data_IF_280321756628
#
_entry.id   IF_280321756628
#
_cell.length_a   1.000
_cell.length_b   1.000
_cell.length_c   1.000
_cell.angle_alpha   90.00
_cell.angle_beta   90.00
_cell.angle_gamma   90.00
#
_symmetry.space_group_name_H-M   'P 1'
#
loop_
_entity.id
_entity.type
_entity.pdbx_description
1 polymer ?
#
# COMPACT_ATOMS: atom_id res chain seq x y z
N UNK A 1 26.36 -32.14 0.33
CA UNK A 1 27.31 -30.67 0.23
C UNK A 1 26.31 -29.48 0.29
N UNK A 2 25.19 -29.81 -0.35
CA UNK A 2 24.10 -28.38 -0.91
C UNK A 2 23.46 -28.18 0.60
N UNK A 3 23.13 -29.42 1.77
CA UNK A 3 23.06 -29.22 3.00
C UNK A 3 23.50 -28.28 3.93
N UNK A 4 24.91 -28.49 3.60
CA UNK A 4 26.15 -27.50 4.43
C UNK A 4 26.68 -26.25 4.40
N UNK A 5 26.25 -25.86 2.77
CA UNK A 5 26.01 -24.24 2.28
C UNK A 5 24.69 -23.74 3.12
N UNK A 6 23.66 -23.84 2.88
CA UNK A 6 22.74 -23.36 3.39
C UNK A 6 23.07 -23.31 4.74
N UNK A 7 23.48 -23.96 5.80
CA UNK A 7 23.75 -23.85 7.00
C UNK A 7 24.58 -22.66 7.15
N UNK A 8 25.82 -22.27 6.51
CA UNK A 8 26.73 -21.16 6.80
C UNK A 8 25.78 -19.94 6.88
N UNK A 9 24.96 -20.06 5.59
CA UNK A 9 24.42 -18.68 5.14
C UNK A 9 23.14 -18.37 6.10
N UNK A 10 22.91 -19.28 6.81
CA UNK A 10 21.82 -19.03 8.08
C UNK A 10 22.20 -18.51 9.26
N UNK A 11 23.44 -19.26 9.10
CA UNK A 11 24.30 -19.01 10.58
C UNK A 11 24.95 -17.52 11.15
N UNK A 12 24.95 -17.24 9.59
CA UNK A 12 25.73 -15.44 9.99
C UNK A 12 24.82 -14.59 9.28
N UNK A 13 23.60 -14.67 9.14
CA UNK A 13 22.50 -13.99 9.37
C UNK A 13 21.67 -13.95 10.97
N UNK A 14 21.66 -14.89 11.23
CA UNK A 14 21.30 -15.37 12.50
C UNK A 14 22.15 -14.72 13.41
N UNK A 15 23.95 -14.54 13.15
CA UNK A 15 25.00 -13.83 14.65
C UNK A 15 24.93 -12.28 14.77
N UNK A 16 25.05 -11.58 12.96
CA UNK A 16 25.03 -10.30 12.97
C UNK A 16 23.58 -9.37 13.31
N UNK A 17 22.29 -10.22 13.25
CA UNK A 17 20.94 -9.85 13.87
C UNK A 17 20.77 -9.86 15.12
N UNK A 18 21.50 -10.63 16.01
CA UNK A 18 21.00 -11.04 17.50
C UNK A 18 22.16 -9.84 17.75
N UNK A 19 23.19 -9.00 17.88
CA UNK A 19 23.88 -7.91 18.48
C UNK A 19 23.58 -6.85 18.05
N UNK A 20 22.73 -6.86 17.21
CA UNK A 20 22.42 -5.08 16.66
C UNK A 20 21.04 -4.79 17.20
N UNK A 21 20.33 -5.69 17.11
CA UNK A 21 19.08 -5.57 17.37
C UNK A 21 18.14 -5.64 18.66
N UNK A 22 19.44 -5.96 19.68
CA UNK A 22 19.09 -6.29 21.12
C UNK A 22 19.17 -4.81 22.10
N UNK A 23 19.32 -3.96 21.22
CA UNK A 23 19.42 -2.72 21.79
C UNK A 23 18.19 -1.97 21.36
N UNK A 24 17.76 -1.91 20.83
CA UNK A 24 15.83 -0.90 20.50
C UNK A 24 14.78 -1.22 20.46
N UNK A 25 13.55 -1.48 21.27
CA UNK A 25 12.35 -1.58 19.83
C UNK A 25 12.07 -0.41 19.52
N UNK A 26 11.24 -0.44 18.28
CA UNK A 26 10.45 0.53 17.93
C UNK A 26 9.64 1.49 18.85
N UNK A 27 9.90 1.87 19.32
CA UNK A 27 8.70 2.82 20.12
C UNK A 27 8.08 3.46 18.74
N UNK A 28 6.63 3.13 19.04
CA UNK A 28 5.53 3.73 17.41
C UNK A 28 5.89 5.12 18.00
N UNK A 29 6.78 5.92 16.86
CA UNK A 29 6.93 7.26 16.84
C UNK A 29 5.70 8.25 16.42
N UNK A 30 5.32 8.69 17.68
CA UNK A 30 4.10 9.78 17.84
C UNK A 30 4.38 10.61 15.60
N UNK A 31 3.73 10.55 15.28
CA UNK A 31 4.24 11.36 14.18
C UNK A 31 3.51 12.73 14.05
N UNK A 32 4.46 13.58 13.80
CA UNK A 32 4.59 14.74 13.79
C UNK A 32 3.05 15.32 13.60
N UNK A 33 2.31 15.51 14.41
CA UNK A 33 0.82 16.12 13.97
C UNK A 33 0.99 17.69 13.49
N UNK A 34 2.09 18.62 13.64
CA UNK A 34 2.28 19.63 12.96
C UNK A 34 2.69 19.71 11.54
N UNK A 35 3.40 17.94 11.03
CA UNK A 35 3.87 18.28 9.51
C UNK A 35 2.68 19.10 8.57
N UNK A 36 3.71 20.20 7.79
CA UNK A 36 3.00 20.29 7.06
C UNK A 36 4.54 20.03 5.63
N UNK A 37 3.33 19.28 4.61
CA UNK A 37 4.01 18.61 3.00
C UNK A 37 4.21 19.59 2.51
N UNK A 38 5.39 19.38 1.27
CA UNK A 38 6.02 20.47 0.29
C UNK A 38 5.26 19.30 -0.77
N UNK A 39 4.74 20.12 -2.19
CA UNK A 39 4.28 19.43 -2.72
C UNK A 39 5.72 19.39 -3.93
N UNK A 40 6.00 18.59 -4.47
CA UNK A 40 7.13 18.06 -5.05
C UNK A 40 6.35 18.18 -6.68
N UNK A 41 7.58 19.26 -7.50
CA UNK A 41 6.99 19.53 -8.68
C UNK A 41 7.89 19.43 -10.00
N UNK A 42 9.26 18.96 -9.67
CA UNK A 42 10.14 18.97 -10.59
C UNK A 42 10.53 17.29 -11.10
N UNK A 43 10.53 17.21 -12.38
CA UNK A 43 10.69 15.56 -12.52
C UNK A 43 12.32 15.61 -12.43
N UNK A 44 12.98 14.54 -12.21
CA UNK A 44 14.12 14.08 -11.83
C UNK A 44 14.68 12.51 -11.66
N UNK A 45 16.04 12.23 -11.30
CA UNK A 45 16.16 10.66 -10.49
C UNK A 45 15.64 11.11 -8.59
N UNK A 46 15.56 9.74 -8.62
CA UNK A 46 14.84 9.69 -6.95
C UNK A 46 16.14 9.86 -6.28
N UNK A 47 17.73 9.56 -6.48
CA UNK A 47 18.38 9.63 -5.30
C UNK A 47 19.35 10.14 -6.04
N UNK A 48 20.55 10.75 -5.84
CA UNK A 48 21.68 11.33 -5.87
C UNK A 48 22.57 9.96 -5.34
N UNK A 49 23.91 10.88 -5.85
CA UNK A 49 24.90 9.58 -5.98
C UNK A 49 25.69 9.13 -4.73
N UNK A 50 25.01 9.47 -3.88
CA UNK A 50 25.33 9.10 -2.15
C UNK A 50 24.35 7.87 -1.93
N UNK A 51 23.09 7.84 -2.58
CA UNK A 51 22.08 7.20 -2.73
C UNK A 51 20.98 7.77 -1.62
N UNK A 52 20.79 9.01 -1.85
CA UNK A 52 19.96 9.44 -0.52
C UNK A 52 18.98 10.45 -1.68
N UNK A 53 17.78 10.51 -1.37
CA UNK A 53 16.82 10.91 -2.24
C UNK A 53 17.14 12.48 -1.78
N UNK A 54 16.53 13.05 -3.10
CA UNK A 54 17.31 14.49 -3.74
C UNK A 54 16.17 15.11 -2.94
N UNK A 55 15.11 14.94 -2.95
CA UNK A 55 13.69 15.63 -2.48
C UNK A 55 12.60 14.75 -1.62
N UNK A 56 12.23 15.56 -0.49
CA UNK A 56 10.97 14.72 0.22
C UNK A 56 9.57 15.79 0.04
N UNK A 57 8.56 14.88 0.13
CA UNK A 57 7.48 15.59 0.18
C UNK A 57 6.17 14.68 -0.44
N UNK A 58 5.27 14.96 -1.16
CA UNK A 58 4.06 14.32 -1.91
C UNK A 58 3.73 14.92 -3.28
N UNK A 59 4.11 13.83 -4.50
CA UNK A 59 3.62 14.56 -5.58
C UNK A 59 2.49 13.98 -5.75
N UNK A 60 1.66 14.38 -6.89
CA UNK A 60 0.13 14.64 -7.61
C UNK A 60 0.49 13.44 -8.42
N UNK A 61 1.47 12.74 -9.46
CA UNK A 61 2.47 12.67 -10.11
C UNK A 61 3.22 11.53 -9.94
N UNK A 62 3.82 10.35 -10.37
CA UNK A 62 5.30 9.79 -10.43
C UNK A 62 5.88 10.77 -11.18
N UNK A 63 7.00 11.97 -10.70
CA UNK A 63 7.93 13.08 -11.12
C UNK A 63 9.53 12.30 -11.14
N UNK A 64 9.66 11.42 -10.22
CA UNK A 64 10.84 10.60 -9.95
C UNK A 64 10.95 9.42 -10.76
N UNK A 65 12.26 9.47 -11.44
CA UNK A 65 12.49 7.86 -11.81
C UNK A 65 13.63 7.24 -10.80
N UNK A 66 13.39 6.23 -10.70
CA UNK A 66 13.56 5.06 -9.58
C UNK A 66 15.32 4.79 -10.27
N UNK A 67 16.54 4.75 -10.20
CA UNK A 67 17.97 4.62 -10.77
C UNK A 67 18.48 4.10 -9.46
N UNK A 68 18.14 2.48 -9.76
CA UNK A 68 18.01 1.46 -8.06
C UNK A 68 19.54 1.37 -8.24
N UNK A 69 20.53 1.59 -9.00
CA UNK A 69 22.05 1.29 -9.06
C UNK A 69 23.06 2.92 -8.05
N UNK A 70 22.10 3.76 -7.79
CA UNK A 70 22.17 4.55 -6.73
C UNK A 70 22.03 3.95 -5.25
N UNK A 71 21.27 3.14 -5.20
CA UNK A 71 20.79 2.32 -3.61
C UNK A 71 22.11 2.02 -2.87
N UNK A 72 22.10 2.03 -1.79
CA UNK A 72 23.18 2.25 -0.74
C UNK A 72 23.70 0.65 -0.62
N UNK A 73 25.31 0.65 -0.30
CA UNK A 73 25.96 -1.05 -0.63
C UNK A 73 25.25 -1.36 0.57
N UNK A 74 24.97 -2.89 0.67
CA UNK A 74 24.66 -3.73 1.78
C UNK A 74 26.51 -4.25 2.59
N UNK A 75 26.56 -4.56 3.54
CA UNK A 75 27.80 -4.48 4.11
C UNK A 75 29.17 -3.91 3.22
N UNK A 76 28.48 -2.69 2.64
CA UNK A 76 30.08 -2.14 1.59
C UNK A 76 30.32 -2.51 0.61
N UNK A 77 29.13 -4.01 0.03
CA UNK A 77 29.10 -4.01 -1.44
C UNK A 77 28.11 -3.79 -1.74
N UNK A 78 28.61 -3.16 -2.82
CA UNK A 78 27.31 -2.44 -4.12
C UNK A 78 26.44 -3.54 -4.30
N UNK A 79 26.89 -4.48 -4.86
CA UNK A 79 26.70 -6.03 -5.79
C UNK A 79 25.79 -6.61 -4.82
N UNK A 80 25.53 -6.56 -2.89
CA UNK A 80 24.85 -6.78 -2.21
C UNK A 80 23.36 -5.79 -2.21
N UNK A 81 23.58 -4.72 -2.37
CA UNK A 81 22.23 -3.81 -2.82
C UNK A 81 20.91 -4.10 -2.68
N UNK A 82 20.61 -5.39 -3.62
CA UNK A 82 19.49 -5.75 -3.51
C UNK A 82 18.76 -6.29 -2.78
N UNK A 83 19.75 -6.44 -1.44
CA UNK A 83 19.21 -7.17 -0.30
C UNK A 83 18.72 -6.28 0.55
N UNK A 84 18.97 -4.90 0.02
CA UNK A 84 18.59 -4.10 1.00
C UNK A 84 17.19 -3.57 0.37
N UNK A 85 17.36 -3.64 -0.48
CA UNK A 85 15.98 -3.03 -1.63
C UNK A 85 14.28 -4.19 -1.91
N UNK A 86 13.53 -3.45 -1.20
CA UNK A 86 12.12 -3.83 -0.52
C UNK A 86 11.37 -3.07 -1.69
N UNK A 87 10.21 -4.20 -2.22
CA UNK A 87 9.81 -3.38 -3.20
C UNK A 87 7.99 -4.19 -3.27
N UNK A 88 6.68 -3.46 -2.96
CA UNK A 88 5.67 -4.15 -3.40
C UNK A 88 4.46 -3.47 -4.25
N UNK A 89 4.07 -4.48 -5.02
CA UNK A 89 2.95 -4.30 -5.52
C UNK A 89 1.74 -4.46 -4.98
N UNK A 90 0.76 -3.59 -4.55
CA UNK A 90 -1.04 -3.97 -3.89
C UNK A 90 -1.75 -3.00 -5.00
N UNK A 91 -2.73 -4.48 -5.15
CA UNK A 91 -3.66 -4.33 -5.82
C UNK A 91 -5.13 -4.15 -5.24
N UNK A 92 -6.45 -3.53 -5.20
CA UNK A 92 -7.85 -3.84 -4.79
C UNK A 92 -8.67 -3.54 -5.77
N UNK A 93 -9.73 -4.21 -5.61
CA UNK A 93 -11.07 -4.19 -6.39
C UNK A 93 -12.01 -4.02 -4.80
N UNK A 94 -12.97 -2.92 -4.88
CA UNK A 94 -13.92 -3.03 -4.23
C UNK A 94 -15.12 -2.68 -4.94
N UNK A 95 -16.08 -3.64 -3.98
CA UNK A 95 -17.39 -2.97 -4.41
C UNK A 95 -18.42 -3.39 -3.93
N UNK A 96 -19.63 -3.52 -3.94
CA UNK A 96 -20.83 -3.52 -3.13
C UNK A 96 -20.93 -4.83 -2.41
N UNK A 97 -20.38 -6.03 -2.89
CA UNK A 97 -20.64 -7.64 -2.55
C UNK A 97 -18.84 -8.48 -2.06
N UNK A 98 -17.75 -7.00 -2.71
CA UNK A 98 -16.59 -8.04 -2.04
C UNK A 98 -15.90 -7.17 -2.36
N UNK A 99 -14.51 -7.27 -1.31
CA UNK A 99 -13.09 -7.17 -1.92
C UNK A 99 -12.26 -7.73 -1.58
N UNK A 100 -11.31 -7.48 -3.16
CA UNK A 100 -10.20 -8.60 -4.24
C UNK A 100 -9.36 -7.87 -3.58
N UNK A 101 -8.11 -8.34 -2.37
CA UNK A 101 -6.65 -7.57 -2.81
C UNK A 101 -5.89 -8.67 -2.86
N UNK A 102 -5.12 -8.19 -3.74
CA UNK A 102 -4.12 -8.50 -4.31
C UNK A 102 -2.43 -7.94 -3.90
N UNK A 103 -1.91 -8.83 -2.96
CA UNK A 103 -0.61 -7.95 -2.36
C UNK A 103 0.70 -9.19 -2.93
N UNK A 104 1.80 -8.33 -3.25
CA UNK A 104 3.04 -9.05 -4.14
C UNK A 104 4.10 -8.07 -3.66
N UNK A 105 5.11 -9.23 -2.60
CA UNK A 105 6.25 -8.68 -2.56
C UNK A 105 7.51 -9.24 -2.85
N UNK A 106 8.80 -8.35 -3.10
CA UNK A 106 10.17 -8.85 -3.03
C UNK A 106 10.67 -7.87 -2.13
N UNK A 107 11.32 -8.99 -1.00
CA UNK A 107 12.08 -7.87 0.06
C UNK A 107 13.76 -7.76 -0.32
N UNK A 108 13.85 -8.73 -1.49
CA UNK A 108 15.33 -8.98 -2.37
C UNK A 108 16.16 -10.35 -1.90
N UNK A 109 15.60 -11.02 -0.35
CA UNK A 109 16.26 -12.33 -0.03
C UNK A 109 14.66 -12.78 0.21
N UNK A 110 13.24 -12.63 0.36
CA UNK A 110 12.24 -13.27 0.34
C UNK A 110 11.44 -12.45 -0.41
N UNK A 111 10.11 -13.34 -0.99
CA UNK A 111 9.01 -12.98 -1.56
C UNK A 111 7.46 -13.25 -0.96
N UNK A 112 6.73 -12.40 -1.28
CA UNK A 112 5.06 -12.98 -0.76
C UNK A 112 4.42 -12.52 -1.78
N UNK A 113 3.23 -14.10 -2.34
CA UNK A 113 2.43 -13.42 -3.09
C UNK A 113 1.15 -13.85 -2.19
N UNK A 114 0.11 -12.86 -2.23
CA UNK A 114 -0.82 -13.32 -0.87
C UNK A 114 -2.53 -12.46 -2.29
N UNK A 115 -3.03 -13.31 -2.13
CA UNK A 115 -4.41 -13.22 -2.68
C UNK A 115 -5.67 -13.33 -1.43
N UNK A 116 -6.48 -12.02 -1.56
CA UNK A 116 -7.43 -12.15 -0.01
C UNK A 116 -9.11 -11.64 -0.74
N UNK A 117 -9.76 -12.64 -0.51
CA UNK A 117 -11.38 -12.00 -1.12
C UNK A 117 -12.09 -12.01 0.09
N UNK A 118 -12.79 -10.59 0.54
CA UNK A 118 -13.66 -10.76 1.65
C UNK A 118 -15.08 -10.63 1.08
N UNK A 119 -15.83 -11.72 1.28
CA UNK A 119 -17.27 -11.52 0.64
C UNK A 119 -17.95 -10.70 2.02
N UNK A 120 -17.97 -9.52 2.00
CA UNK A 120 -18.99 -8.37 2.50
C UNK A 120 -20.51 -8.62 2.97
N UNK A 121 -21.27 -9.46 2.48
CA UNK A 121 -22.62 -9.62 2.95
C UNK A 121 -22.30 -11.02 3.52
N UNK A 122 -21.69 -11.65 4.01
CA UNK A 122 -21.05 -13.12 4.69
C UNK A 122 -20.21 -12.53 5.66
N UNK A 123 -19.93 -11.30 6.45
CA UNK A 123 -18.58 -11.34 6.90
C UNK A 123 -17.47 -12.07 6.80
N UNK A 124 -17.03 -12.63 5.66
CA UNK A 124 -16.07 -13.79 5.45
C UNK A 124 -14.95 -13.42 4.81
N UNK A 125 -13.60 -13.76 5.15
CA UNK A 125 -12.36 -13.64 4.22
C UNK A 125 -11.84 -14.99 4.09
N UNK A 126 -11.50 -14.81 2.90
CA UNK A 126 -10.76 -16.19 2.26
C UNK A 126 -9.24 -15.90 1.81
N UNK A 127 -8.30 -15.83 2.46
CA UNK A 127 -6.75 -15.36 2.00
C UNK A 127 -6.07 -16.96 1.65
N UNK A 128 -5.66 -16.61 0.92
CA UNK A 128 -4.64 -17.54 -0.14
C UNK A 128 -2.96 -16.38 0.03
N UNK A 129 -1.81 -17.29 0.55
CA UNK A 129 -0.96 -16.62 0.58
C UNK A 129 0.40 -17.89 0.56
N UNK A 130 1.45 -17.60 -0.34
CA UNK A 130 2.71 -18.13 -0.70
C UNK A 130 3.86 -17.55 -0.25
N UNK A 131 5.02 -18.30 0.11
CA UNK A 131 5.93 -17.97 0.83
C UNK A 131 6.85 -17.43 -0.22
N UNK A 132 8.33 -17.02 -0.75
CA UNK A 132 9.11 -17.46 -1.66
C UNK A 132 10.68 -17.22 -1.31
N UNK A 133 11.21 -18.64 -0.82
CA UNK A 133 12.46 -18.38 -0.51
C UNK A 133 13.59 -18.82 -1.57
N UNK A 134 12.96 -19.16 -2.64
CA UNK A 134 14.14 -19.37 -3.57
C UNK A 134 14.30 -17.84 -4.79
N UNK A 135 15.29 -17.38 -4.33
CA UNK A 135 15.78 -16.30 -5.38
C UNK A 135 15.56 -16.28 -6.87
N UNK A 136 16.01 -17.48 -7.38
CA UNK A 136 15.27 -17.31 -8.73
C UNK A 136 13.90 -17.52 -9.14
N UNK A 137 12.79 -17.66 -8.18
CA UNK A 137 11.42 -17.40 -8.13
C UNK A 137 10.97 -16.26 -7.86
N UNK A 138 11.94 -15.05 -7.29
CA UNK A 138 11.25 -14.18 -6.01
C UNK A 138 10.35 -13.02 -7.25
N UNK A 139 9.82 -12.72 -6.82
CA UNK A 139 8.54 -11.51 -7.64
C UNK A 139 9.39 -10.61 -8.05
N UNK A 140 9.73 -10.78 -9.96
CA UNK A 140 10.43 -9.44 -10.14
C UNK A 140 9.39 -8.56 -10.84
N UNK A 141 9.29 -7.90 -9.58
CA UNK A 141 8.06 -6.24 -9.86
C UNK A 141 9.00 -5.35 -10.45
N UNK A 142 8.36 -5.05 -11.75
CA UNK A 142 9.19 -4.24 -12.22
C UNK A 142 9.27 -2.32 -11.89
N UNK A 143 10.34 -2.20 -12.07
CA UNK A 143 10.65 -1.04 -11.39
C UNK A 143 9.70 0.54 -12.23
N UNK A 144 9.20 0.42 -13.75
CA UNK A 144 8.02 0.98 -13.98
C UNK A 144 6.96 0.70 -13.69
N UNK A 145 6.51 0.05 -12.95
CA UNK A 145 5.07 -0.37 -12.24
C UNK A 145 4.58 0.90 -11.95
N UNK A 146 5.51 1.86 -11.44
CA UNK A 146 4.93 3.25 -11.04
C UNK A 146 4.23 3.84 -11.97
N UNK A 147 4.76 3.76 -13.49
CA UNK A 147 4.37 4.59 -14.30
C UNK A 147 3.33 3.67 -14.85
N UNK A 148 2.40 2.52 -14.47
CA UNK A 148 1.60 1.59 -15.31
C UNK A 148 2.32 0.96 -16.18
N UNK A 149 3.36 0.64 -16.15
CA UNK A 149 4.18 -0.04 -17.02
C UNK A 149 5.24 -1.45 -16.06
N UNK A 150 4.70 -2.39 -17.12
CA UNK A 150 5.47 -3.83 -16.88
C UNK A 150 4.42 -5.00 -16.83
N UNK A 151 4.85 -6.20 -16.71
CA UNK A 151 4.27 -7.07 -16.68
C UNK A 151 4.80 -8.09 -15.18
N UNK A 152 3.60 -8.98 -14.94
CA UNK A 152 3.93 -9.97 -13.83
C UNK A 152 3.53 -11.28 -13.92
N UNK A 153 4.09 -12.28 -13.89
CA UNK A 153 3.63 -13.77 -13.31
C UNK A 153 4.09 -14.13 -12.52
N UNK A 154 2.88 -14.77 -11.85
CA UNK A 154 3.22 -15.69 -10.76
C UNK A 154 2.34 -17.29 -11.23
N UNK A 155 2.98 -18.59 -10.29
CA UNK A 155 2.72 -19.74 -10.76
C UNK A 155 3.20 -20.28 -9.56
N UNK A 156 2.09 -21.02 -8.38
CA UNK A 156 2.23 -21.95 -7.54
C UNK A 156 1.20 -22.97 -7.69
N UNK A 157 1.29 -24.20 -6.90
CA UNK A 157 -0.21 -25.10 -6.49
C UNK A 157 -1.31 -24.71 -6.15
N UNK A 158 -1.03 -23.18 -5.15
CA UNK A 158 -2.25 -22.36 -4.98
C UNK A 158 -2.63 -21.35 -5.20
N UNK A 159 -1.61 -20.44 -6.44
CA UNK A 159 -1.81 -19.08 -6.88
C UNK A 159 -1.44 -18.80 -8.05
N UNK A 160 -2.41 -18.96 -9.09
CA UNK A 160 -1.61 -18.27 -10.66
C UNK A 160 -2.14 -16.88 -10.45
N UNK A 161 -1.29 -15.69 -11.06
CA UNK A 161 -1.37 -14.63 -10.78
C UNK A 161 -0.63 -14.04 -12.40
N UNK A 162 -1.42 -13.35 -13.09
CA UNK A 162 -0.89 -12.56 -14.18
C UNK A 162 -1.43 -11.29 -13.82
N UNK A 163 -0.68 -9.97 -13.97
CA UNK A 163 -0.88 -8.83 -14.04
C UNK A 163 -0.45 -7.86 -15.53
N UNK A 164 -0.94 -7.24 -16.22
CA UNK A 164 -0.21 -6.42 -17.23
C UNK A 164 -0.41 -5.34 -16.69
N UNK A 165 0.07 -4.13 -16.61
CA UNK A 165 -0.11 -2.50 -16.84
C UNK A 165 0.29 -2.25 -18.12
N UNK A 166 -0.50 -0.91 -18.73
CA UNK A 166 -0.16 -0.47 -20.39
C UNK A 166 -0.90 0.89 -20.00
N UNK A 167 0.13 1.69 -20.02
CA UNK A 167 0.13 3.05 -20.83
C UNK A 167 -1.04 3.54 -22.22
N UNK A 168 -1.82 4.01 -22.38
CA UNK A 168 -2.42 3.96 -23.39
C UNK A 168 -2.43 5.52 -23.73
N UNK A 169 -1.80 6.17 -24.20
CA UNK A 169 -1.72 7.60 -24.34
C UNK A 169 -2.65 8.23 -25.63
N UNK A 170 -2.70 7.49 -26.55
CA UNK A 170 -4.04 7.57 -27.55
C UNK A 170 -5.28 8.04 -26.78
N UNK A 171 -5.89 6.88 -25.75
CA UNK A 171 -7.02 7.62 -25.02
C UNK A 171 -6.49 7.81 -23.87
N UNK A 172 -5.55 8.35 -23.28
CA UNK A 172 -5.08 9.28 -22.13
C UNK A 172 -5.99 8.78 -20.88
N UNK A 173 -5.32 7.28 -20.98
CA UNK A 173 -5.87 5.94 -19.83
C UNK A 173 -4.89 5.20 -19.45
N UNK A 174 -4.28 4.90 -18.51
CA UNK A 174 -3.65 3.40 -18.20
C UNK A 174 -4.67 2.25 -17.56
N UNK A 175 -4.43 1.33 -18.19
CA UNK A 175 -4.95 -0.03 -18.15
C UNK A 175 -3.97 -0.64 -17.03
N UNK A 176 -4.71 -1.73 -15.75
CA UNK A 176 -4.15 -2.88 -15.53
C UNK A 176 -5.40 -3.68 -15.58
N UNK A 177 -4.48 -4.87 -16.01
CA UNK A 177 -5.39 -6.49 -16.24
C UNK A 177 -4.58 -7.08 -15.52
N UNK A 178 -5.36 -7.89 -14.92
CA UNK A 178 -5.34 -9.12 -14.01
C UNK A 178 -6.21 -10.31 -14.28
N UNK A 179 -5.26 -11.61 -13.68
CA UNK A 179 -6.32 -12.86 -14.20
C UNK A 179 -5.15 -13.14 -12.59
N UNK A 180 -6.41 -14.06 -11.87
CA UNK A 180 -5.91 -14.97 -10.49
C UNK A 180 -6.86 -16.47 -10.69
N UNK A 181 -6.37 -17.27 -10.44
CA UNK A 181 -6.86 -18.86 -10.27
C UNK A 181 -6.17 -19.29 -9.24
N UNK A 182 -7.24 -20.04 -8.21
CA UNK A 182 -7.12 -20.25 -6.69
C UNK A 182 -7.90 -21.48 -6.50
N UNK A 183 -7.53 -22.43 -5.79
CA UNK A 183 -8.19 -23.62 -5.52
C UNK A 183 -9.75 -23.47 -5.10
N UNK A 184 -9.99 -21.67 -4.60
CA UNK A 184 -11.03 -21.85 -3.74
C UNK A 184 -12.18 -20.57 -4.74
N UNK A 185 -11.35 -19.52 -5.61
CA UNK A 185 -11.97 -18.50 -6.12
C UNK A 185 -10.91 -18.47 -7.81
N UNK A 186 -11.88 -18.05 -8.59
CA UNK A 186 -10.99 -17.56 -9.63
C UNK A 186 -11.26 -16.09 -10.20
N UNK A 187 -10.67 -14.64 -10.79
CA UNK A 187 -11.45 -13.36 -11.15
C UNK A 187 -10.37 -12.99 -12.09
N UNK A 188 -10.90 -12.25 -12.94
CA UNK A 188 -10.46 -11.91 -14.22
C UNK A 188 -10.97 -9.92 -13.99
N UNK A 189 -10.13 -9.65 -14.32
CA UNK A 189 -10.78 -8.15 -14.74
C UNK A 189 -9.64 -6.82 -14.93
N UNK A 190 -10.16 -5.83 -15.04
CA UNK A 190 -9.39 -4.25 -15.71
C UNK A 190 -9.30 -3.51 -15.19
N UNK A 191 -8.32 -2.48 -14.57
CA UNK A 191 -8.73 -1.27 -14.35
C UNK A 191 -8.48 -0.19 -15.21
N UNK A 192 -9.17 0.34 -14.95
CA UNK A 192 -8.58 1.99 -15.31
C UNK A 192 -8.87 3.11 -14.60
N UNK A 193 -7.38 3.61 -15.06
CA UNK A 193 -6.91 5.26 -14.75
C UNK A 193 -6.95 6.19 -15.53
N UNK A 194 -7.83 7.32 -15.67
CA UNK A 194 -7.48 8.36 -16.51
C UNK A 194 -6.04 9.12 -16.25
N UNK A 195 -5.63 9.46 -17.56
CA UNK A 195 -3.96 10.01 -17.68
C UNK A 195 -4.05 11.61 -16.21
N UNK A 196 -5.51 12.24 -16.01
CA UNK A 196 -5.92 13.74 -15.71
C UNK A 196 -5.82 13.10 -14.62
N UNK A 197 -6.39 12.05 -14.50
CA UNK A 197 -6.65 11.81 -12.58
C UNK A 197 -4.90 11.92 -11.92
N UNK A 198 -4.89 13.13 -10.63
CA UNK A 198 -4.27 12.51 -9.68
C UNK A 198 -3.90 10.98 -8.96
N UNK A 199 -2.50 11.24 -8.27
CA UNK A 199 -2.09 10.06 -7.32
C UNK A 199 -1.13 10.47 -6.12
N UNK A 200 -1.66 10.09 -4.85
CA UNK A 200 -0.80 10.01 -4.32
C UNK A 200 0.98 9.40 -4.41
N UNK A 201 2.08 10.14 -4.77
CA UNK A 201 3.51 9.86 -4.58
C UNK A 201 3.81 10.68 -3.44
N UNK A 202 4.52 9.93 -2.59
CA UNK A 202 4.97 9.88 -1.77
C UNK A 202 6.45 10.07 -1.80
N UNK A 203 7.55 10.58 -1.20
CA UNK A 203 8.86 10.68 -1.11
C UNK A 203 9.40 10.56 0.36
N UNK A 204 9.38 9.48 1.18
CA UNK A 204 10.06 9.85 2.18
C UNK A 204 10.95 9.14 3.06
N UNK A 205 11.67 10.03 3.49
CA UNK A 205 13.02 9.35 4.37
C UNK A 205 12.95 8.93 5.52
N UNK A 206 13.54 7.74 5.52
CA UNK A 206 13.05 6.94 6.85
C UNK A 206 14.26 6.95 7.86
N UNK A 207 15.72 7.97 7.57
CA UNK A 207 16.79 8.01 8.19
C UNK A 207 16.86 9.16 7.97
N UNK A 208 17.72 9.91 8.90
CA UNK A 208 18.26 11.23 8.71
C UNK A 208 18.68 11.59 7.87
N UNK A 209 19.68 11.08 7.20
CA UNK A 209 20.17 11.49 5.91
C UNK A 209 19.85 10.87 4.73
N UNK A 210 18.31 10.61 4.94
CA UNK A 210 17.15 10.06 3.74
C UNK A 210 18.10 9.05 2.96
N UNK A 211 19.32 8.21 2.88
CA UNK A 211 19.52 6.96 2.43
C UNK A 211 18.65 5.86 2.77
N UNK A 212 17.80 5.77 3.46
CA UNK A 212 16.90 4.67 3.91
C UNK A 212 15.74 5.82 3.60
N UNK A 213 14.93 5.10 2.59
CA UNK A 213 13.41 6.29 1.74
C UNK A 213 12.31 4.66 2.11
N UNK A 214 10.90 5.46 1.37
CA UNK A 214 9.80 4.85 0.68
C UNK A 214 9.61 5.53 0.00
N UNK A 215 9.63 5.08 -1.19
CA UNK A 215 8.52 5.85 -2.72
C UNK A 215 7.93 4.98 -3.11
N UNK A 216 6.93 5.70 -3.20
CA UNK A 216 5.46 4.93 -3.61
C UNK A 216 4.14 6.27 -4.16
N UNK A 217 3.55 5.18 -5.24
CA UNK A 217 2.49 5.51 -5.82
C UNK A 217 0.96 5.07 -5.04
N UNK A 218 -0.38 5.92 -4.91
CA UNK A 218 -0.90 5.47 -4.46
C UNK A 218 -1.95 6.16 -5.43
N UNK A 219 -2.95 5.03 -6.21
CA UNK A 219 -4.22 5.48 -7.03
C UNK A 219 -5.55 4.76 -6.24
N UNK A 220 -6.14 5.75 -6.41
CA UNK A 220 -7.74 4.78 -6.02
C UNK A 220 -8.78 5.66 -6.47
N UNK A 221 -10.07 4.98 -6.50
CA UNK A 221 -11.28 5.22 -7.46
C UNK A 221 -10.59 5.24 -8.91
N UNK A 222 -9.63 3.88 -8.78
CA UNK A 222 -10.06 3.56 -10.37
C UNK A 222 -10.71 2.45 -11.00
N UNK A 223 -11.57 2.95 -12.33
CA UNK A 223 -12.80 2.27 -12.41
C UNK A 223 -12.59 0.82 -12.72
N UNK A 224 -12.90 -0.13 -12.39
CA UNK A 224 -12.82 -1.48 -12.71
C UNK A 224 -14.14 -2.64 -13.03
N UNK A 225 -13.80 -3.33 -13.68
CA UNK A 225 -14.83 -3.85 -14.34
C UNK A 225 -13.97 -5.34 -14.83
N UNK A 226 -14.71 -6.81 -14.52
CA UNK A 226 -14.74 -8.22 -14.74
C UNK A 226 -15.66 -8.83 -14.19
N UNK A 227 -14.96 -10.20 -13.71
CA UNK A 227 -15.85 -11.09 -13.26
C UNK A 227 -14.81 -12.17 -12.16
N UNK A 228 -15.41 -12.28 -11.05
CA UNK A 228 -14.95 -13.46 -10.20
C UNK A 228 -16.14 -14.33 -9.58
N UNK A 229 -15.35 -15.85 -9.37
CA UNK A 229 -16.02 -16.76 -9.32
C UNK A 229 -15.45 -17.40 -8.40
N UNK A 230 -16.88 -18.22 -7.68
CA UNK A 230 -16.63 -18.70 -5.88
C UNK A 230 -16.70 -19.91 -6.40
N UNK A 231 -15.30 -21.08 -6.19
CA UNK A 231 -15.70 -22.51 -6.86
C UNK A 231 -16.31 -23.20 -5.69
N UNK A 232 -16.79 -22.98 -4.80
CA UNK A 232 -17.17 -23.75 -3.57
C UNK A 232 -18.66 -24.02 -3.90
N UNK A 233 -19.63 -22.88 -4.41
CA UNK A 233 -20.74 -22.78 -4.96
C UNK A 233 -20.89 -22.32 -6.20
N UNK A 234 -20.17 -22.42 -7.46
CA UNK A 234 -20.38 -22.43 -8.63
C UNK A 234 -21.09 -20.92 -8.73
N UNK A 235 -20.63 -19.78 -7.96
CA UNK A 235 -21.22 -18.82 -8.19
C UNK A 235 -20.39 -17.72 -9.03
N UNK A 236 -21.09 -17.05 -10.18
CA UNK A 236 -20.58 -15.86 -10.72
C UNK A 236 -20.72 -14.72 -10.22
N UNK A 237 -20.28 -13.75 -9.91
CA UNK A 237 -20.61 -12.33 -9.66
C UNK A 237 -19.72 -11.23 -10.57
N UNK A 238 -20.16 -10.91 -11.60
CA UNK A 238 -19.89 -9.77 -12.42
C UNK A 238 -19.85 -8.67 -12.13
N UNK A 239 -18.54 -7.43 -12.20
CA UNK A 239 -19.03 -6.06 -11.90
C UNK A 239 -18.14 -5.33 -13.02
N UNK A 240 -18.46 -3.93 -12.91
CA UNK A 240 -18.48 -3.39 -14.02
C UNK A 240 -18.24 -1.60 -13.12
N UNK A 241 -17.51 -0.79 -14.15
CA UNK A 241 -17.28 0.98 -13.84
C UNK A 241 -18.51 1.53 -13.26
N UNK A 242 -19.17 1.42 -13.35
CA UNK A 242 -20.62 2.34 -13.19
C UNK A 242 -20.49 1.59 -11.58
N UNK A 243 -20.52 0.88 -11.16
CA UNK A 243 -20.21 0.40 -9.15
C UNK A 243 -19.55 -0.45 -8.58
N UNK A 244 -17.70 -0.20 -9.30
CA UNK A 244 -16.84 -1.00 -8.57
C UNK A 244 -15.22 -0.05 -8.55
N UNK A 245 -14.60 0.09 -8.14
CA UNK A 245 -13.65 0.71 -7.82
C UNK A 245 -12.60 -0.03 -7.72
N UNK A 246 -11.58 0.50 -7.67
CA UNK A 246 -10.21 -0.26 -7.48
C UNK A 246 -8.66 1.10 -6.90
N UNK A 247 -8.21 0.40 -6.65
CA UNK A 247 -6.63 1.12 -6.11
C UNK A 247 -5.70 0.40 -6.22
N UNK A 248 -4.73 0.85 -6.18
CA UNK A 248 -3.09 0.36 -6.58
C UNK A 248 -2.56 1.34 -5.69
N UNK A 249 -1.22 0.61 -5.09
CA UNK A 249 -0.12 0.92 -4.01
C UNK A 249 0.94 0.56 -4.25
N UNK A 250 2.04 1.33 -5.45
CA UNK A 250 3.31 0.41 -5.63
C UNK A 250 4.15 1.32 -4.49
N UNK A 251 5.06 0.30 -3.83
CA UNK A 251 6.42 0.86 -3.12
C UNK A 251 7.42 0.26 -3.52
N UNK A 252 8.60 0.92 -3.76
CA UNK A 252 9.80 0.90 -3.68
C UNK A 252 10.90 1.77 -2.09
N UNK A 253 11.34 0.79 -1.66
CA UNK A 253 12.24 1.67 -0.72
C UNK A 253 13.56 1.13 -0.30
N UNK A 254 14.20 1.47 0.64
CA UNK A 254 15.17 0.85 1.74
C UNK A 254 15.00 1.13 3.29
N UNK A 255 14.33 -0.09 3.74
CA UNK A 255 13.69 0.33 5.13
C UNK A 255 14.49 0.10 6.26
N UNK A 256 14.38 0.83 7.39
CA UNK A 256 14.57 -0.32 9.06
C UNK A 256 14.67 -1.39 8.63
N UNK A 257 15.92 -2.28 9.87
CA UNK A 257 15.30 -3.37 9.99
C UNK A 257 14.01 -3.92 10.94
N UNK A 258 13.73 -2.70 12.00
CA UNK A 258 12.54 -2.43 12.45
C UNK A 258 12.01 -1.66 11.81
N UNK A 259 10.57 -1.77 11.66
CA UNK A 259 9.73 -0.89 10.52
C UNK A 259 8.09 -1.27 11.37
N UNK A 260 7.13 0.04 11.55
CA UNK A 260 6.11 0.41 12.27
C UNK A 260 5.30 0.87 10.87
N UNK A 261 4.19 0.80 10.85
CA UNK A 261 3.65 1.43 10.21
C UNK A 261 1.24 1.10 11.03
N UNK A 262 0.90 2.77 10.32
CA UNK A 262 -0.33 2.34 10.11
C UNK A 262 -0.90 2.98 8.93
N UNK A 263 -1.91 1.86 8.10
CA UNK A 263 -2.30 2.13 7.04
C UNK A 263 -3.95 2.10 7.14
N UNK A 264 -4.71 3.27 6.42
CA UNK A 264 -6.02 3.18 6.17
C UNK A 264 -6.64 3.15 4.53
N UNK A 265 -7.23 2.56 4.35
CA UNK A 265 -7.77 2.95 3.12
C UNK A 265 -9.03 2.77 2.89
N UNK A 266 -10.09 3.15 2.51
CA UNK A 266 -11.49 2.80 1.44
C UNK A 266 -11.91 3.26 -0.07
N UNK A 267 -12.73 3.12 -0.56
CA UNK A 267 -13.11 3.51 -1.43
C UNK A 267 -14.27 2.88 -1.87
N UNK A 268 -15.54 4.34 -2.18
CA UNK A 268 -16.47 4.19 -2.63
C UNK A 268 -17.29 5.34 -3.90
N UNK A 269 -18.62 5.08 -3.93
CA UNK A 269 -19.17 5.99 -4.83
C UNK A 269 -19.96 7.31 -3.68
N UNK A 270 -19.61 8.04 -3.85
CA UNK A 270 -20.52 9.65 -3.52
C UNK A 270 -21.35 10.06 -4.01
N UNK A 271 -22.18 11.41 -3.40
CA UNK A 271 -22.64 12.00 -4.44
C UNK A 271 -21.91 13.34 -4.07
N UNK A 272 -21.43 14.25 -5.25
CA UNK A 272 -20.98 15.11 -5.22
C UNK A 272 -22.13 16.36 -4.79
N UNK A 273 -21.97 17.90 -4.70
CA UNK A 273 -22.42 18.59 -4.41
C UNK A 273 -23.94 19.12 -5.57
N UNK A 274 -23.41 18.32 -6.89
CA UNK A 274 -24.33 18.27 -7.90
C UNK A 274 -25.73 17.50 -8.17
N UNK A 275 -24.77 16.48 -7.59
CA UNK A 275 -26.36 15.42 -7.44
C UNK A 275 -25.60 14.57 -7.97
N UNK A 276 -24.45 14.39 -8.26
CA UNK A 276 -23.33 13.22 -9.51
C UNK A 276 -22.96 12.35 -8.57
N UNK A 277 -23.10 10.74 -8.99
CA UNK A 277 -22.27 9.99 -8.17
C UNK A 277 -20.98 9.70 -8.62
N UNK A 278 -19.91 10.12 -8.03
CA UNK A 278 -18.07 10.24 -7.98
C UNK A 278 -17.83 9.37 -7.40
N UNK A 279 -16.51 8.72 -7.81
CA UNK A 279 -15.54 7.64 -7.21
C UNK A 279 -15.27 8.85 -5.98
N UNK A 280 -14.48 7.73 -4.65
CA UNK A 280 -14.49 8.47 -3.42
C UNK A 280 -13.31 7.82 -3.03
N UNK A 281 -12.29 7.81 -2.81
CA UNK A 281 -11.06 7.13 -2.29
C UNK A 281 -10.38 7.68 -0.94
N UNK A 282 -9.97 7.25 0.06
CA UNK A 282 -9.79 8.00 1.85
C UNK A 282 -8.48 6.93 1.50
N UNK A 283 -6.88 7.90 1.82
CA UNK A 283 -5.67 7.22 2.20
C UNK A 283 -5.32 7.90 3.31
N UNK A 284 -4.76 7.00 4.98
CA UNK A 284 -4.33 7.01 5.69
C UNK A 284 -3.28 6.46 6.44
N UNK A 285 -2.09 7.41 6.35
CA UNK A 285 -0.50 6.71 6.27
C UNK A 285 0.14 7.40 7.26
N UNK A 286 0.99 6.37 8.01
CA UNK A 286 1.96 7.21 8.70
C UNK A 286 2.50 5.97 9.69
N UNK A 287 3.94 6.31 10.04
CA UNK A 287 4.87 6.04 10.83
C UNK A 287 6.06 5.09 11.05
N UNK A 288 6.27 5.29 9.32
CA UNK A 288 7.76 4.66 9.24
C UNK A 288 8.87 5.93 8.77
N UNK A 289 8.32 6.97 8.79
CA UNK A 289 9.28 8.21 8.68
C UNK A 289 9.73 8.60 9.67
N UNK A 290 11.22 8.96 9.32
CA UNK A 290 12.27 9.72 9.98
C UNK A 290 11.42 10.97 10.92
N UNK A 291 11.73 11.08 11.87
CA UNK A 291 11.27 12.11 13.20
C UNK A 291 11.00 14.05 12.39
N UNK A 292 11.93 13.81 11.69
CA UNK A 292 12.75 14.91 10.83
C UNK A 292 12.05 15.17 9.09
N UNK A 293 11.20 13.79 8.75
CA UNK A 293 10.81 13.70 7.37
C UNK A 293 9.74 15.08 7.49
N UNK A 294 8.92 15.17 8.21
CA UNK A 294 7.62 15.86 8.36
C UNK A 294 6.85 15.46 7.37
N UNK A 295 6.60 13.94 6.50
CA UNK A 295 5.74 13.34 5.63
C UNK A 295 4.99 12.29 6.79
N UNK A 296 3.86 12.40 6.00
CA UNK A 296 2.30 11.29 6.04
C UNK A 296 1.73 11.20 4.63
N UNK A 297 1.20 10.06 4.68
CA UNK A 297 0.12 9.96 3.59
C UNK A 297 -1.54 10.53 3.18
N UNK A 298 -2.06 10.83 4.56
CA UNK A 298 -3.26 11.16 4.70
C UNK A 298 -3.89 12.39 3.45
N UNK A 299 -4.94 11.57 3.00
CA UNK A 299 -5.54 12.55 1.55
C UNK A 299 -6.83 12.02 1.43
N UNK A 300 -7.33 12.17 0.59
CA UNK A 300 -9.01 12.17 -0.03
C UNK A 300 -8.52 12.32 -1.57
N UNK A 301 -8.89 11.07 -2.71
CA UNK A 301 -9.02 11.50 -3.56
C UNK A 301 -10.63 11.37 -4.14
N UNK A 302 -11.23 12.40 -4.76
CA UNK A 302 -12.36 12.49 -5.41
C UNK A 302 -12.51 13.24 -6.38
N UNK A 303 -12.92 12.55 -6.90
CA UNK A 303 -13.61 12.52 -8.88
C UNK A 303 -11.85 12.04 -9.33
N UNK A 304 -11.11 11.54 -9.01
CA UNK A 304 -9.98 12.16 -9.43
C UNK A 304 -8.86 12.89 -9.92
N UNK A 305 -8.89 13.73 -8.14
CA UNK A 305 -8.21 14.96 -7.97
C UNK A 305 -8.04 15.01 -6.41
N UNK A 306 -6.67 15.10 -5.95
CA UNK A 306 -6.18 14.18 -5.01
C UNK A 306 -6.33 16.04 -3.83
N UNK A 307 -6.98 15.43 -3.07
CA UNK A 307 -6.73 16.75 -1.16
C UNK A 307 -6.45 16.12 -0.56
N UNK A 308 -5.32 16.78 -0.35
CA UNK A 308 -3.88 16.55 0.91
C UNK A 308 -4.64 16.85 2.36
N UNK A 309 -4.59 15.89 3.31
CA UNK A 309 -5.34 16.35 4.38
C UNK A 309 -4.42 16.70 5.68
N UNK A 310 -4.60 17.58 6.13
CA UNK A 310 -3.80 17.95 7.38
C UNK A 310 -3.71 16.60 8.09
N UNK A 311 -2.67 16.38 8.98
CA UNK A 311 -2.61 15.05 9.63
C UNK A 311 -3.52 14.39 10.75
N UNK A 312 -4.10 13.21 10.41
CA UNK A 312 -5.04 12.65 10.94
C UNK A 312 -4.18 12.02 12.23
N UNK A 313 -5.39 12.15 13.22
CA UNK A 313 -5.27 11.84 14.37
C UNK A 313 -6.51 10.62 14.94
N UNK A 314 -5.66 9.61 15.01
CA UNK A 314 -6.47 8.21 15.60
C UNK A 314 -6.59 8.16 16.76
N UNK A 315 -8.42 8.15 16.99
CA UNK A 315 -7.88 7.66 18.19
C UNK A 315 -8.56 6.63 18.75
N UNK A 316 -8.48 5.27 18.85
CA UNK A 316 -8.90 3.88 19.41
C UNK A 316 -8.80 3.48 20.86
N UNK A 317 -9.50 2.88 21.16
CA UNK A 317 -9.61 1.73 22.52
C UNK A 317 -8.71 1.09 22.70
N UNK A 318 -7.64 1.00 23.11
CA UNK A 318 -6.60 -0.21 22.59
C UNK A 318 -6.86 -1.79 23.35
N UNK A 319 -7.78 -1.41 24.28
CA UNK A 319 -8.79 -2.47 24.81
C UNK A 319 -9.27 -3.17 24.11
N UNK A 320 -10.15 -2.65 23.80
CA UNK A 320 -11.40 -2.41 22.70
C UNK A 320 -10.80 -2.17 21.64
N UNK A 321 -10.01 -2.82 20.52
CA UNK A 321 -9.97 -2.25 19.10
C UNK A 321 -10.79 -2.32 17.76
N UNK A 322 -11.81 -3.30 18.33
CA UNK A 322 -13.32 -3.42 17.64
C UNK A 322 -14.27 -2.40 17.53
N UNK A 323 -14.19 -1.33 18.76
CA UNK A 323 -15.01 -0.02 18.91
C UNK A 323 -14.44 0.83 17.64
N UNK A 324 -15.52 1.49 17.46
CA UNK A 324 -15.48 2.58 16.25
C UNK A 324 -14.35 3.62 16.50
N UNK A 325 -13.36 3.33 15.67
CA UNK A 325 -12.05 4.52 15.60
C UNK A 325 -12.54 6.09 15.22
N UNK A 326 -12.45 7.09 16.17
CA UNK A 326 -12.37 8.22 15.81
C UNK A 326 -10.88 8.58 14.65
N UNK A 327 -10.87 9.38 13.55
CA UNK A 327 -10.16 9.95 12.35
C UNK A 327 -10.44 11.10 12.49
N UNK A 328 -9.72 12.18 13.03
CA UNK A 328 -10.14 13.46 12.76
C UNK A 328 -8.93 14.56 12.78
N UNK A 329 -8.78 15.38 11.89
CA UNK A 329 -7.73 16.58 12.13
C UNK A 329 -7.69 17.63 13.00
N UNK A 330 -6.82 18.12 13.75
CA UNK A 330 -7.10 19.53 14.60
C UNK A 330 -8.01 20.54 14.33
N UNK A 331 -7.41 20.73 13.14
CA UNK A 331 -8.47 21.77 12.79
C UNK A 331 -9.46 21.42 11.70
N UNK A 332 -10.87 21.95 12.22
CA UNK A 332 -12.06 21.53 11.69
C UNK A 332 -12.23 22.94 10.39
N UNK A 333 -13.14 22.32 9.80
CA UNK A 333 -13.85 23.35 9.01
C UNK A 333 -12.89 24.06 8.05
N UNK A 334 -11.47 23.25 7.74
CA UNK A 334 -10.80 24.62 6.94
C UNK A 334 -9.84 23.24 5.58
N UNK A 335 -9.71 23.53 4.73
CA UNK A 335 -9.44 23.04 3.53
C UNK A 335 -8.51 22.04 4.09
N UNK A 336 -8.66 20.55 3.74
CA UNK A 336 -7.66 19.67 4.36
C UNK A 336 -8.14 19.08 5.84
N UNK A 337 -9.25 19.44 6.44
CA UNK A 337 -9.93 19.08 7.54
C UNK A 337 -10.38 17.70 7.43
N UNK A 338 -10.40 16.61 8.24
CA UNK A 338 -11.04 15.36 8.56
C UNK A 338 -11.83 15.36 9.32
N UNK A 339 -13.06 15.02 9.80
CA UNK A 339 -14.02 13.90 10.34
C UNK A 339 -14.57 12.87 10.28
N UNK A 340 -14.10 12.31 10.60
CA UNK A 340 -14.67 10.58 10.19
C UNK A 340 -14.49 9.75 11.25
N UNK A 341 -14.90 8.10 11.21
CA UNK A 341 -14.85 7.45 12.25
C UNK A 341 -14.90 6.05 11.26
N UNK A 342 -14.21 5.25 11.48
CA UNK A 342 -13.89 3.52 10.97
C UNK A 342 -14.37 2.77 12.28
N UNK A 343 -16.01 2.20 11.57
CA UNK A 343 -15.94 0.78 12.05
C UNK A 343 -15.53 -0.13 11.23
N UNK A 344 -14.73 -1.38 12.49
CA UNK A 344 -14.65 -1.98 12.38
C UNK A 344 -15.50 -3.57 11.86
N UNK A 345 -15.36 -4.46 11.22
CA UNK A 345 -16.41 -5.78 11.09
C UNK A 345 -15.51 -7.07 10.98
N UNK A 346 -14.29 -7.17 10.59
CA UNK A 346 -14.11 -8.24 10.25
C UNK A 346 -12.63 -7.65 11.10
N UNK A 347 -11.84 -8.89 11.58
CA UNK A 347 -10.50 -8.59 11.79
C UNK A 347 -9.41 -9.88 11.64
N UNK A 348 -8.59 -9.72 10.51
CA UNK A 348 -7.80 -10.68 10.48
C UNK A 348 -6.14 -10.30 11.39
N UNK A 349 -5.81 -11.33 12.07
CA UNK A 349 -4.38 -11.07 12.38
C UNK A 349 -3.35 -11.70 12.16
N UNK A 350 -2.14 -11.87 11.97
CA UNK A 350 -1.10 -12.87 11.77
C UNK A 350 -0.12 -12.04 12.36
N UNK A 351 0.69 -13.59 13.25
CA UNK A 351 1.94 -13.08 13.64
C UNK A 351 2.89 -14.40 13.43
N UNK A 352 4.16 -13.88 12.65
CA UNK A 352 4.86 -14.79 12.26
C UNK A 352 6.23 -14.28 12.77
N UNK A 353 7.02 -15.26 12.98
CA UNK A 353 8.08 -15.14 13.74
C UNK A 353 9.29 -15.89 13.42
N UNK A 354 10.02 -15.87 12.00
CA UNK A 354 11.01 -16.92 12.28
C UNK A 354 12.48 -16.25 12.36
N UNK A 355 12.39 -15.68 13.85
CA UNK A 355 13.63 -15.47 14.81
C UNK A 355 13.84 -13.98 14.29
N UNK A 356 15.05 -14.13 13.06
CA UNK A 356 15.30 -12.64 12.41
C UNK A 356 14.78 -11.95 11.80
N UNK A 357 13.43 -12.58 11.17
CA UNK A 357 12.05 -11.73 10.60
C UNK A 357 11.34 -12.17 11.21
N UNK A 358 10.48 -11.28 11.70
CA UNK A 358 8.98 -10.78 12.16
C UNK A 358 8.09 -10.35 11.53
N UNK A 359 6.99 -10.67 11.56
CA UNK A 359 5.53 -9.32 11.28
C UNK A 359 4.28 -9.93 11.71
N UNK A 360 4.45 -8.88 12.54
CA UNK A 360 3.29 -8.92 13.92
C UNK A 360 2.08 -7.68 12.93
N UNK A 361 0.99 -8.40 11.85
CA UNK A 361 -0.17 -7.64 11.38
C UNK A 361 -1.69 -7.68 11.58
N UNK A 362 -1.99 -6.88 11.52
CA UNK A 362 -3.20 -6.53 12.47
C UNK A 362 -4.33 -6.20 11.08
N UNK A 363 -5.08 -6.41 10.66
CA UNK A 363 -6.23 -5.76 9.49
C UNK A 363 -7.56 -5.83 9.81
N UNK A 364 -7.91 -4.67 9.85
CA UNK A 364 -9.18 -5.01 9.94
C UNK A 364 -10.04 -3.87 8.98
N UNK A 365 -11.03 -4.59 8.51
CA UNK A 365 -12.01 -5.00 7.20
C UNK A 365 -13.43 -3.86 7.54
N UNK A 366 -13.69 -3.19 7.24
CA UNK A 366 -15.36 -1.87 7.88
C UNK A 366 -15.72 -1.08 6.87
N UNK A 367 -16.17 0.09 7.83
CA UNK A 367 -16.83 0.73 6.97
C UNK A 367 -16.33 2.63 7.53
N UNK A 368 -16.05 3.37 6.80
CA UNK A 368 -15.97 4.30 6.70
C UNK A 368 -16.47 5.45 6.53
N UNK A 369 -17.15 6.71 7.41
CA UNK A 369 -18.82 7.93 7.51
C UNK A 369 -17.93 9.02 7.92
N UNK A 370 -18.29 10.08 6.91
CA UNK A 370 -17.77 11.14 7.92
C UNK A 370 -17.81 12.16 6.64
N UNK A 371 -17.02 13.55 7.15
CA UNK A 371 -17.03 14.61 6.13
C UNK A 371 -14.84 15.51 6.13
N UNK A 372 -14.95 15.72 5.08
CA UNK A 372 -13.65 16.41 5.00
C UNK A 372 -13.84 17.48 4.13
N UNK A 373 -13.46 18.40 4.32
CA UNK A 373 -13.15 20.13 3.47
C UNK A 373 -12.43 20.47 2.25
N UNK A 374 -12.70 20.52 1.32
CA UNK A 374 -12.15 20.26 -0.19
C UNK A 374 -10.77 21.44 0.22
N UNK A 375 -10.12 21.62 -0.67
CA UNK A 375 -9.08 22.47 -0.92
C UNK A 375 -9.85 24.25 -1.39
N UNK A 376 -11.38 24.41 -2.17
CA UNK A 376 -11.99 25.08 -2.06
C UNK A 376 -12.30 25.49 -1.09
N UNK A 377 -12.88 24.97 0.11
CA UNK A 377 -13.42 25.02 1.63
C UNK A 377 -15.05 24.57 1.80
N UNK A 378 -15.35 23.49 0.67
CA UNK A 378 -16.80 22.59 0.49
C UNK A 378 -16.57 21.27 1.73
N UNK A 379 -17.49 21.47 2.15
CA UNK A 379 -17.67 19.92 2.98
C UNK A 379 -18.41 19.09 2.31
N UNK A 380 -17.38 17.91 1.93
CA UNK A 380 -18.00 16.93 1.27
C UNK A 380 -18.45 15.62 2.23
N UNK A 381 -19.13 15.21 2.61
CA UNK A 381 -19.98 13.80 2.98
C UNK A 381 -20.01 12.68 2.20
N UNK A 382 -19.23 11.69 3.36
CA UNK A 382 -19.26 10.17 2.56
C UNK A 382 -19.80 8.98 3.58
N UNK A 383 -20.29 8.20 3.66
CA UNK A 383 -21.41 7.31 4.57
C UNK A 383 -21.09 5.99 3.58
N UNK A 384 -21.16 5.02 4.65
CA UNK A 384 -20.85 3.77 4.29
C UNK A 384 -19.35 3.55 3.02
N UNK A 385 -18.58 3.77 3.28
CA UNK A 385 -17.27 3.59 2.27
C UNK A 385 -16.98 2.73 2.81
N UNK A 386 -16.73 1.30 2.20
CA UNK A 386 -16.39 0.02 2.85
C UNK A 386 -14.50 0.24 2.34
N UNK A 387 -13.64 -0.29 3.19
CA UNK A 387 -12.04 -0.24 3.23
C UNK A 387 -11.53 -1.31 4.47
N UNK A 388 -10.46 -0.62 4.84
CA UNK A 388 -9.80 -1.47 5.93
C UNK A 388 -8.76 -0.06 7.07
N UNK A 389 -8.52 -1.42 7.34
CA UNK A 389 -7.40 -0.70 8.67
C UNK A 389 -6.12 -1.19 8.97
N UNK A 390 -4.92 -0.74 8.97
CA UNK A 390 -4.05 -1.64 9.14
C UNK A 390 -3.06 -1.41 10.11
N UNK A 391 -2.19 -2.39 11.24
CA UNK A 391 -1.06 -2.22 11.91
C UNK A 391 -0.45 -3.07 11.75
N UNK A 392 0.99 -2.35 11.40
CA UNK A 392 1.99 -3.63 10.99
C UNK A 392 3.19 -3.57 11.23
N UNK A 393 3.86 -4.43 12.13
CA UNK A 393 5.24 -4.42 12.57
C UNK A 393 5.77 -5.29 12.25
N UNK A 394 7.03 -5.14 11.69
CA UNK A 394 7.97 -5.71 10.67
C UNK A 394 9.59 -5.36 11.34
N UNK A 395 10.16 -6.77 11.49
CA UNK A 395 11.58 -7.35 11.49
C UNK A 395 12.03 -7.70 9.79
N UNK A 396 12.56 -7.23 9.23
CA UNK A 396 13.24 -7.83 8.05
C UNK A 396 14.79 -8.58 7.96
#
# INVERSE_FOLDING_TARGET
MAKFQIFVAVFVVLFASIIYESMNEPVSKLVNYSAQQVEVKTPGKLLNSQGQLVEKGFARKPLKEINEEEIIPFLGLKQLSFLRYKKWDFFDIITDKFMLLIHIADLGYAGNVQVSLYYLEKNYIKTISDTVHNLSKLPALHKNSMNYEGNYKYNSDDIKLSIQQTPNAEKGVHYVEYEIETPYFSSKGKLVKREQDDELVMLTPINQDASYFYYNTKSYGLRAEGELIIKEHNQSIKFNRSHSLAGRDIGRGVWNYNSFWFWAHAQGFIQDKTGNMVPFGIDLGNGFEHESANTYEDCVILNGRLHKLHVVKRTLNEDNIEQAWTLKTDQQNVPGSLNATFEPVLRVTKDENFLVIQAKFKQFYGVFKGSFVDENGITVNFDQIYGFAELHRAKW
#
